data_IF_278196042716
#
_entry.id   IF_278196042716
#
_cell.length_a   1.000
_cell.length_b   1.000
_cell.length_c   1.000
_cell.angle_alpha   90.00
_cell.angle_beta   90.00
_cell.angle_gamma   90.00
#
_symmetry.space_group_name_H-M   'P 1'
#
loop_
_entity.id
_entity.type
_entity.pdbx_description
1 polymer ?
#
# COMPACT_ATOMS: atom_id res chain seq x y z
N UNK A 1 46.28 -31.68 51.40
CA UNK A 1 46.12 -30.08 51.13
C UNK A 1 46.79 -30.47 49.38
N UNK A 2 44.71 -30.19 48.91
CA UNK A 2 44.52 -30.46 47.46
C UNK A 2 44.02 -29.18 46.90
N UNK A 3 43.51 -29.51 45.74
CA UNK A 3 43.33 -28.32 44.81
C UNK A 3 43.39 -27.27 44.32
N UNK A 4 44.64 -26.56 43.34
CA UNK A 4 44.46 -25.54 42.60
C UNK A 4 43.43 -24.64 42.05
N UNK A 5 43.43 -23.72 42.37
CA UNK A 5 42.51 -22.52 42.56
C UNK A 5 41.75 -22.59 40.75
N UNK A 6 40.64 -22.58 40.55
CA UNK A 6 40.16 -22.34 39.46
C UNK A 6 39.49 -20.99 39.47
N UNK A 7 39.93 -20.34 38.01
CA UNK A 7 39.49 -19.01 37.76
C UNK A 7 38.46 -19.43 37.03
N UNK A 8 37.14 -18.86 37.42
CA UNK A 8 36.11 -18.90 36.22
C UNK A 8 36.04 -17.30 35.81
N UNK A 9 36.71 -17.30 33.90
CA UNK A 9 36.33 -15.80 33.08
C UNK A 9 35.14 -16.20 32.75
N UNK A 10 33.74 -15.74 33.47
CA UNK A 10 32.61 -15.20 32.81
C UNK A 10 32.80 -14.04 32.31
N UNK A 11 32.53 -13.82 30.60
CA UNK A 11 31.86 -12.72 30.07
C UNK A 11 31.39 -12.81 28.67
N UNK A 12 30.65 -13.64 28.80
CA UNK A 12 30.24 -13.59 27.34
C UNK A 12 28.76 -12.74 27.11
N UNK A 13 29.66 -11.41 27.06
CA UNK A 13 28.47 -10.23 26.30
C UNK A 13 27.79 -10.14 25.00
N UNK A 14 26.54 -11.42 24.79
CA UNK A 14 25.69 -11.05 24.11
C UNK A 14 25.05 -10.15 23.64
N UNK A 15 25.27 -9.13 22.84
CA UNK A 15 24.69 -7.65 22.76
C UNK A 15 23.15 -8.18 21.75
N UNK A 16 22.39 -8.83 22.96
CA UNK A 16 21.05 -9.07 22.13
C UNK A 16 20.43 -7.31 21.89
N UNK A 17 20.42 -6.88 20.65
CA UNK A 17 19.85 -5.59 20.71
C UNK A 17 18.46 -6.21 20.48
N UNK A 18 17.93 -6.06 20.94
CA UNK A 18 16.26 -5.71 21.13
C UNK A 18 15.87 -5.08 20.32
N UNK A 19 15.96 -5.09 18.82
CA UNK A 19 15.38 -4.54 17.98
C UNK A 19 13.64 -4.51 17.98
N UNK A 20 13.24 -3.50 18.22
CA UNK A 20 11.53 -3.60 18.15
C UNK A 20 11.19 -4.25 17.03
N UNK A 21 10.41 -5.63 17.69
CA UNK A 21 9.93 -6.45 16.42
C UNK A 21 8.56 -5.20 15.83
N UNK A 22 9.08 -4.19 15.23
CA UNK A 22 7.80 -3.36 14.03
C UNK A 22 7.48 -5.28 13.65
N UNK A 23 6.72 -5.34 13.95
CA UNK A 23 5.38 -6.47 13.58
C UNK A 23 4.78 -5.70 12.64
N UNK A 24 5.54 -5.90 11.03
CA UNK A 24 4.56 -5.50 10.04
C UNK A 24 3.15 -6.84 10.38
N UNK A 25 2.01 -6.32 11.04
CA UNK A 25 1.14 -6.94 10.84
C UNK A 25 1.11 -7.77 9.78
N UNK A 26 0.46 -8.89 10.08
CA UNK A 26 0.65 -10.27 9.33
C UNK A 26 -0.44 -9.75 8.30
N UNK A 27 -0.35 -9.62 6.78
CA UNK A 27 -1.33 -9.29 6.24
C UNK A 27 -0.88 -10.75 5.04
N UNK A 28 -1.89 -11.52 5.76
CA UNK A 28 -1.45 -13.46 5.13
C UNK A 28 -2.03 -12.98 3.62
N UNK A 29 -1.29 -12.41 2.69
CA UNK A 29 -1.79 -12.87 1.08
C UNK A 29 -0.59 -12.95 0.03
N UNK A 30 0.60 -13.79 0.58
CA UNK A 30 2.11 -14.01 -0.14
C UNK A 30 1.61 -14.80 -1.19
N UNK A 31 0.57 -14.93 -1.59
CA UNK A 31 0.38 -16.03 -3.02
C UNK A 31 -0.50 -15.73 -3.75
N UNK A 32 -0.83 -14.29 -3.84
CA UNK A 32 -2.11 -13.70 -4.22
C UNK A 32 -1.96 -12.84 -5.52
N UNK A 33 -0.74 -11.88 -5.45
CA UNK A 33 -0.81 -10.76 -6.35
C UNK A 33 0.55 -10.78 -6.88
N UNK A 34 0.78 -11.45 -8.39
CA UNK A 34 2.25 -11.41 -9.14
C UNK A 34 2.56 -10.17 -9.91
N UNK A 35 1.73 -9.09 -9.70
CA UNK A 35 2.08 -7.93 -9.80
C UNK A 35 1.25 -6.60 -8.83
N UNK A 36 1.87 -5.63 -8.83
CA UNK A 36 1.73 -4.67 -8.21
C UNK A 36 -0.11 -4.30 -7.92
N UNK A 37 -0.52 -3.84 -7.05
CA UNK A 37 -2.17 -3.37 -7.21
C UNK A 37 -1.84 -2.09 -7.15
N UNK A 38 -1.88 -1.56 -9.16
CA UNK A 38 -1.42 -0.14 -9.23
C UNK A 38 -3.15 0.53 -8.86
N UNK A 39 -2.90 1.63 -8.06
CA UNK A 39 -4.04 2.19 -8.02
C UNK A 39 -3.53 3.92 -8.29
N UNK A 40 -4.35 4.47 -9.16
CA UNK A 40 -4.47 5.87 -10.05
C UNK A 40 -5.45 6.40 -9.69
N UNK A 41 -4.84 7.24 -8.77
CA UNK A 41 -5.16 8.79 -8.73
C UNK A 41 -5.38 10.09 -9.51
N UNK A 42 -6.81 10.53 -9.80
CA UNK A 42 -7.57 11.83 -10.46
C UNK A 42 -7.95 12.23 -10.31
N UNK A 43 -8.34 13.35 -11.10
CA UNK A 43 -9.89 14.13 -11.08
C UNK A 43 -10.94 13.96 -12.08
N UNK A 44 -11.71 14.16 -11.38
CA UNK A 44 -13.40 13.88 -12.38
C UNK A 44 -13.90 15.17 -12.94
N UNK A 45 -15.04 15.37 -14.03
CA UNK A 45 -15.32 16.51 -14.27
C UNK A 45 -17.02 15.87 -13.68
N UNK A 46 -17.82 17.04 -13.53
CA UNK A 46 -19.14 16.83 -13.64
C UNK A 46 -19.93 16.96 -14.28
N UNK A 47 -19.48 18.00 -15.30
CA UNK A 47 -20.69 18.23 -16.97
C UNK A 47 -20.35 16.38 -17.36
N UNK A 48 -19.14 16.13 -17.50
CA UNK A 48 -19.08 14.67 -18.69
C UNK A 48 -18.87 13.54 -17.83
N UNK A 49 -18.99 13.50 -16.61
CA UNK A 49 -18.81 12.47 -15.69
C UNK A 49 -18.12 11.68 -16.14
N UNK A 50 -16.71 12.01 -16.43
CA UNK A 50 -15.75 11.38 -16.11
C UNK A 50 -14.19 11.93 -15.24
N UNK A 51 -13.82 10.53 -14.91
CA UNK A 51 -11.91 10.50 -14.69
C UNK A 51 -11.02 11.06 -15.22
N UNK A 52 -10.46 11.61 -14.97
CA UNK A 52 -8.97 12.06 -15.62
C UNK A 52 -7.83 11.42 -14.85
N UNK A 53 -7.13 10.38 -14.90
CA UNK A 53 -5.80 9.96 -14.69
C UNK A 53 -4.46 10.01 -15.41
N UNK A 54 -3.57 9.75 -14.56
CA UNK A 54 -2.44 8.79 -15.29
C UNK A 54 -2.12 7.76 -15.04
N UNK A 55 -2.07 7.21 -16.27
CA UNK A 55 -1.33 5.90 -16.34
C UNK A 55 -0.01 5.16 -15.84
N UNK A 56 1.17 3.91 -15.39
CA UNK A 56 1.65 3.40 -15.48
C UNK A 56 3.20 4.29 -15.94
N UNK A 57 2.30 4.46 -17.62
CA UNK A 57 3.29 5.15 -18.72
C UNK A 57 3.40 7.12 -18.61
N UNK A 58 2.82 7.74 -17.25
CA UNK A 58 2.51 9.50 -17.34
C UNK A 58 1.46 9.11 -18.27
N UNK A 59 0.67 8.73 -19.27
CA UNK A 59 -0.49 9.34 -20.05
C UNK A 59 -1.52 9.34 -19.60
N UNK A 60 -2.20 10.43 -19.80
CA UNK A 60 -3.61 11.00 -19.10
C UNK A 60 -4.65 9.52 -20.26
N UNK A 61 -5.76 9.42 -19.21
CA UNK A 61 -6.65 8.55 -19.37
C UNK A 61 -7.52 8.86 -19.06
N UNK A 62 -8.83 9.10 -19.78
CA UNK A 62 -10.08 9.96 -19.76
C UNK A 62 -10.93 8.76 -19.82
N UNK A 63 -11.74 8.30 -18.61
CA UNK A 63 -12.34 6.95 -18.35
C UNK A 63 -13.97 7.57 -17.79
N UNK A 64 -14.66 6.97 -18.05
CA UNK A 64 -16.60 7.49 -17.66
C UNK A 64 -16.28 7.01 -16.15
N UNK A 65 -17.17 7.88 -15.28
CA UNK A 65 -17.35 6.98 -14.13
C UNK A 65 -18.69 6.44 -14.07
N UNK A 66 -19.05 5.51 -12.68
CA UNK A 66 -20.23 5.27 -12.80
C UNK A 66 -21.27 6.17 -12.85
N UNK A 67 -22.39 6.10 -13.50
CA UNK A 67 -23.46 6.94 -13.50
C UNK A 67 -24.45 6.98 -11.96
N UNK A 68 -24.53 6.25 -11.34
CA UNK A 68 -24.99 6.08 -9.57
C UNK A 68 -25.02 7.29 -9.58
N UNK A 69 -25.99 8.14 -8.31
CA UNK A 69 -25.92 9.27 -7.78
C UNK A 69 -24.77 9.32 -6.93
N UNK A 70 -24.53 8.41 -6.12
CA UNK A 70 -23.48 7.98 -5.14
C UNK A 70 -22.07 7.46 -5.36
N UNK A 71 -22.01 7.31 -6.89
CA UNK A 71 -21.02 6.93 -7.41
C UNK A 71 -20.09 8.21 -9.03
N UNK A 72 -21.06 9.03 -9.15
CA UNK A 72 -20.61 9.92 -9.92
C UNK A 72 -19.99 10.88 -9.55
N UNK A 73 -19.28 12.05 -10.52
CA UNK A 73 -18.72 12.70 -10.28
C UNK A 73 -19.54 14.11 -9.65
N UNK A 74 -19.90 14.55 -8.46
CA UNK A 74 -20.62 15.55 -7.96
C UNK A 74 -20.21 17.37 -8.19
N UNK A 75 -19.01 17.18 -8.47
CA UNK A 75 -18.54 18.26 -8.58
C UNK A 75 -16.84 18.13 -9.32
N UNK A 76 -16.51 19.10 -10.36
CA UNK A 76 -15.80 19.39 -11.13
C UNK A 76 -14.35 19.43 -9.88
N UNK A 77 -13.41 18.72 -9.97
CA UNK A 77 -12.32 18.29 -9.28
C UNK A 77 -12.40 17.52 -8.56
N UNK A 78 -13.24 16.59 -8.17
CA UNK A 78 -13.20 15.83 -7.36
C UNK A 78 -11.90 14.73 -7.52
N UNK A 79 -11.77 14.30 -6.65
CA UNK A 79 -11.01 12.77 -6.73
C UNK A 79 -11.61 11.42 -7.46
N UNK A 80 -10.98 10.53 -8.05
CA UNK A 80 -11.15 9.83 -8.59
C UNK A 80 -9.94 8.67 -8.54
N UNK A 81 -9.88 7.37 -8.35
CA UNK A 81 -9.75 5.97 -8.70
C UNK A 81 -9.94 4.86 -9.28
N UNK A 82 -8.60 4.70 -10.14
CA UNK A 82 -8.61 3.55 -10.74
C UNK A 82 -7.87 2.49 -10.13
N UNK A 83 -8.90 1.53 -10.11
CA UNK A 83 -8.14 0.30 -9.38
C UNK A 83 -7.72 -0.75 -10.53
N UNK A 84 -6.64 -1.06 -10.54
CA UNK A 84 -5.98 -2.32 -11.86
C UNK A 84 -6.38 -3.40 -11.58
N UNK A 85 -6.38 -3.95 -9.67
CA UNK A 85 -6.92 -5.19 -9.80
C UNK A 85 -8.23 -5.54 -10.07
N UNK A 86 -9.19 -4.93 -9.98
CA UNK A 86 -10.44 -5.28 -9.83
C UNK A 86 -10.97 -4.76 -11.33
N UNK A 87 -10.41 -3.67 -11.96
CA UNK A 87 -10.78 -2.92 -13.21
C UNK A 87 -11.85 -2.04 -13.13
N UNK A 88 -11.59 -1.26 -11.62
CA UNK A 88 -12.89 -0.99 -11.16
C UNK A 88 -12.85 0.99 -11.05
N UNK A 89 -13.50 2.00 -11.74
CA UNK A 89 -13.67 3.53 -11.33
C UNK A 89 -14.50 3.78 -10.34
N UNK A 90 -13.80 4.49 -9.04
CA UNK A 90 -14.61 4.99 -8.15
C UNK A 90 -14.56 6.83 -8.34
N UNK A 91 -15.60 7.20 -8.81
CA UNK A 91 -15.51 8.72 -8.57
C UNK A 91 -16.22 9.17 -6.88
N UNK A 92 -15.86 10.16 -6.71
CA UNK A 92 -16.29 10.45 -5.73
C UNK A 92 -16.98 12.40 -5.94
#
# INVERSE_FOLDING_TARGET
MQFSTIIPLFVAAMGVVATPVNSPAQELDARGSLFPRLEYWGKCTKAENRCKYKNDKGKDVLQNCPKFDNKKCTKDGNSCKWDSASKALTCY
#
